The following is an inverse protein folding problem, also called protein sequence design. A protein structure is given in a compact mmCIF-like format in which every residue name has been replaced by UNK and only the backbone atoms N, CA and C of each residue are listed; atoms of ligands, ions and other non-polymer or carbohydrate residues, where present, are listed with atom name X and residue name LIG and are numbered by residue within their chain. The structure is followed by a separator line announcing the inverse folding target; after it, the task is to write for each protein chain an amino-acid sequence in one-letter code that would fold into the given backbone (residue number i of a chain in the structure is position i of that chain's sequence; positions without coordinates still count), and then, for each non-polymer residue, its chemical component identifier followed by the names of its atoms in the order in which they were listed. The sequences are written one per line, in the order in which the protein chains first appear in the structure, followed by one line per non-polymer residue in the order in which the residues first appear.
data_IF_528063004464
#
_entry.id   IF_528063004464
#
_cell.length_a   1.000
_cell.length_b   1.000
_cell.length_c   1.000
_cell.angle_alpha   90.00
_cell.angle_beta   90.00
_cell.angle_gamma   90.00
#
_symmetry.space_group_name_H-M   'P 1'
#
loop_
_entity.id
_entity.type
_entity.pdbx_description
1 polymer ?
#
# COMPACT_ATOMS: atom_id res chain seq x y z
N UNK A 1 13.06 -0.74 -5.45
CA UNK A 1 11.66 0.18 -5.60
C UNK A 1 11.43 1.27 -4.57
N UNK A 2 11.87 1.95 -3.67
CA UNK A 2 11.64 3.20 -3.00
C UNK A 2 12.60 4.00 -3.44
N UNK A 3 13.42 3.98 -4.07
CA UNK A 3 14.90 4.68 -4.41
C UNK A 3 13.96 5.59 -6.33
N UNK A 4 12.50 5.04 -6.86
CA UNK A 4 12.41 5.57 -7.68
C UNK A 4 13.15 4.35 -8.88
N UNK A 5 14.06 3.41 -8.72
CA UNK A 5 14.86 2.99 -10.10
C UNK A 5 13.85 1.58 -10.07
N UNK A 6 13.19 1.55 -11.00
CA UNK A 6 12.05 0.74 -11.53
C UNK A 6 12.80 0.16 -12.22
N UNK A 7 13.32 0.23 -13.33
CA UNK A 7 13.82 -0.94 -13.90
C UNK A 7 14.94 -1.62 -13.37
N UNK A 8 15.64 -1.15 -12.30
CA UNK A 8 16.98 -2.27 -11.65
C UNK A 8 15.68 -3.07 -10.50
N UNK A 9 14.73 -2.63 -9.85
CA UNK A 9 13.45 -3.24 -9.35
C UNK A 9 12.71 -4.14 -10.16
N UNK A 10 12.51 -4.12 -11.32
CA UNK A 10 11.59 -4.96 -12.42
C UNK A 10 13.17 -6.54 -12.45
N UNK A 11 14.02 -6.12 -12.55
CA UNK A 11 15.13 -6.64 -13.13
C UNK A 11 15.65 -8.03 -11.90
N UNK A 12 15.33 -6.96 -10.50
CA UNK A 12 15.63 -7.86 -9.13
C UNK A 12 14.47 -8.80 -8.84
N UNK A 13 12.84 -8.32 -9.39
CA UNK A 13 12.03 -9.44 -9.44
C UNK A 13 11.64 -10.89 -9.73
N UNK A 14 13.10 -10.30 -11.22
CA UNK A 14 13.22 -11.93 -12.01
C UNK A 14 14.40 -13.01 -11.04
N UNK A 15 15.03 -12.11 -10.43
CA UNK A 15 16.03 -13.05 -9.53
C UNK A 15 15.36 -13.33 -8.51
N UNK A 16 14.25 -12.61 -7.75
CA UNK A 16 13.58 -12.92 -6.69
C UNK A 16 12.90 -14.19 -6.95
N UNK A 17 12.21 -14.00 -8.18
CA UNK A 17 11.11 -15.30 -8.35
C UNK A 17 11.68 -16.36 -8.28
N UNK A 18 13.10 -16.83 -8.57
CA UNK A 18 13.80 -17.62 -8.71
C UNK A 18 14.14 -18.44 -7.25
N UNK A 19 14.86 -17.64 -6.69
CA UNK A 19 14.99 -17.73 -5.41
C UNK A 19 13.67 -18.42 -4.65
N UNK A 20 12.27 -17.77 -4.82
CA UNK A 20 11.42 -17.88 -4.46
C UNK A 20 10.97 -18.99 -4.43
N UNK A 21 11.51 -19.85 -5.49
CA UNK A 21 11.25 -21.27 -5.58
C UNK A 21 11.23 -22.36 -4.89
N UNK A 22 12.34 -22.15 -3.70
CA UNK A 22 12.70 -22.91 -2.70
C UNK A 22 12.37 -21.98 -1.42
N UNK A 23 11.44 -21.03 -1.61
CA UNK A 23 10.51 -20.12 -0.28
C UNK A 23 9.57 -20.84 0.41
N UNK A 24 9.66 -21.57 1.82
CA UNK A 24 8.84 -21.98 2.27
C UNK A 24 7.69 -21.08 3.29
N UNK A 25 8.13 -20.04 3.22
CA UNK A 25 6.94 -19.39 4.16
C UNK A 25 5.81 -18.43 3.10
N UNK A 26 4.93 -18.11 3.52
CA UNK A 26 3.57 -17.75 3.02
C UNK A 26 4.17 -16.12 3.10
N UNK A 27 4.72 -15.63 4.19
CA UNK A 27 4.97 -13.97 4.15
C UNK A 27 6.44 -13.56 3.19
N UNK A 28 6.96 -14.35 2.46
CA UNK A 28 7.70 -14.47 1.49
C UNK A 28 6.88 -14.09 0.02
N UNK A 29 6.28 -15.28 0.12
CA UNK A 29 5.72 -15.68 -1.15
C UNK A 29 4.50 -14.24 -1.62
N UNK A 30 3.81 -14.09 -0.27
CA UNK A 30 2.84 -12.86 -0.74
C UNK A 30 3.49 -11.44 -0.42
N UNK A 31 4.85 -11.43 -0.16
CA UNK A 31 5.63 -10.42 -0.26
C UNK A 31 6.33 -10.06 -1.70
N UNK A 32 6.42 -11.23 -2.42
CA UNK A 32 7.14 -11.15 -3.65
C UNK A 32 5.67 -11.02 -4.83
N UNK A 33 5.03 -11.86 -4.49
CA UNK A 33 3.22 -11.65 -5.22
C UNK A 33 2.90 -10.27 -5.52
N UNK A 34 2.75 -9.37 -4.13
CA UNK A 34 2.80 -7.74 -3.69
C UNK A 34 3.91 -7.12 -4.77
N UNK A 35 5.01 -7.09 -4.55
CA UNK A 35 6.27 -6.37 -5.69
C UNK A 35 5.91 -6.98 -6.94
N UNK A 36 5.70 -8.11 -7.60
CA UNK A 36 5.38 -8.79 -8.83
C UNK A 36 3.96 -7.65 -9.60
N UNK A 37 2.67 -7.58 -8.46
CA UNK A 37 2.04 -6.26 -8.87
C UNK A 37 2.15 -4.99 -8.97
N UNK A 38 2.77 -4.43 -7.75
CA UNK A 38 3.47 -3.08 -7.62
C UNK A 38 4.32 -2.46 -8.87
N UNK A 39 5.60 -3.24 -8.87
CA UNK A 39 6.16 -2.79 -10.06
C UNK A 39 5.86 -2.74 -11.09
N UNK A 40 5.31 -3.47 -12.08
CA UNK A 40 4.72 -3.12 -13.34
C UNK A 40 3.42 -2.38 -13.25
N UNK A 41 2.58 -2.03 -12.19
CA UNK A 41 1.92 -1.09 -12.14
C UNK A 41 2.31 0.67 -11.86
N UNK A 42 3.64 0.64 -11.11
CA UNK A 42 4.49 1.83 -11.12
C UNK A 42 4.66 2.34 -12.34
N UNK A 43 5.67 1.64 -12.88
CA UNK A 43 6.03 1.49 -14.29
C UNK A 43 5.34 2.02 -15.44
N UNK A 44 3.61 1.63 -15.32
CA UNK A 44 2.69 1.70 -16.40
C UNK A 44 2.14 2.93 -15.65
N UNK A 45 2.05 3.57 -14.49
CA UNK A 45 1.92 4.88 -14.10
C UNK A 45 2.66 5.81 -14.59
N UNK A 46 3.61 5.84 -14.75
CA UNK A 46 5.18 6.37 -15.31
C UNK A 46 5.18 6.90 -16.99
N UNK A 47 4.95 5.80 -17.50
CA UNK A 47 5.11 5.55 -18.65
C UNK A 47 3.70 5.89 -19.69
N UNK A 48 2.58 6.38 -18.66
CA UNK A 48 1.39 6.63 -19.51
C UNK A 48 0.65 5.80 -19.92
N UNK A 49 0.73 4.68 -19.20
CA UNK A 49 -0.27 3.20 -19.52
C UNK A 49 -0.01 2.53 -20.52
N UNK A 50 1.61 1.97 -20.76
CA UNK A 50 2.22 0.81 -21.51
C UNK A 50 0.69 -0.23 -21.31
N UNK A 51 0.83 -0.69 -22.24
CA UNK A 51 -0.59 -1.96 -22.63
C UNK A 51 0.06 -3.09 -22.01
N UNK A 52 1.20 -3.48 -22.16
CA UNK A 52 1.83 -4.84 -21.45
C UNK A 52 1.72 -4.56 -20.18
N UNK A 53 2.67 -3.46 -19.56
CA UNK A 53 3.04 -3.39 -17.75
C UNK A 53 1.63 -3.09 -16.96
N UNK A 54 0.79 -2.56 -17.83
CA UNK A 54 -0.91 -2.52 -17.20
C UNK A 54 -1.57 -3.99 -17.39
N UNK A 55 -1.24 -4.90 -18.67
CA UNK A 55 -2.05 -6.28 -18.66
C UNK A 55 -1.19 -7.08 -17.16
N UNK A 56 0.01 -6.95 -17.19
CA UNK A 56 1.26 -7.52 -16.32
C UNK A 56 0.52 -7.63 -14.93
N UNK A 57 0.78 -6.06 -14.54
CA UNK A 57 -0.28 -5.49 -13.35
C UNK A 57 -1.35 -6.40 -12.80
N UNK A 58 -2.30 -5.94 -13.75
CA UNK A 58 -3.83 -6.81 -13.48
C UNK A 58 -3.58 -8.09 -13.46
N UNK A 59 -2.86 -9.15 -14.18
CA UNK A 59 -2.94 -10.33 -13.84
C UNK A 59 -2.02 -10.66 -12.28
N UNK A 60 -1.12 -10.00 -12.04
CA UNK A 60 -0.50 -9.83 -10.79
C UNK A 60 -1.51 -10.00 -9.80
N UNK A 61 -2.01 -8.61 -9.50
CA UNK A 61 -3.18 -8.13 -8.74
C UNK A 61 -4.43 -8.89 -9.04
N UNK A 62 -4.38 -9.83 -9.72
CA UNK A 62 -5.44 -10.78 -9.47
C UNK A 62 -5.13 -11.93 -8.87
N UNK A 63 -3.80 -12.31 -9.18
CA UNK A 63 -3.08 -13.50 -8.29
C UNK A 63 -3.39 -12.96 -6.99
N UNK A 64 -2.64 -12.12 -6.42
CA UNK A 64 -2.47 -11.44 -5.03
C UNK A 64 -3.79 -11.44 -4.60
N UNK A 65 -4.75 -11.06 -4.98
CA UNK A 65 -6.45 -11.35 -4.31
C UNK A 65 -6.84 -12.11 -4.45
N UNK A 66 -6.48 -13.71 -5.05
CA UNK A 66 -6.73 -14.68 -4.77
C UNK A 66 -6.08 -14.89 -3.85
N UNK A 67 -4.78 -15.05 -3.35
CA UNK A 67 -4.12 -15.87 -2.24
C UNK A 67 -4.54 -14.78 -1.02
N UNK A 68 -4.81 -13.40 -0.98
CA UNK A 68 -5.30 -12.80 -0.30
C UNK A 68 -6.66 -13.02 0.43
N UNK A 69 -7.70 -13.42 -0.63
CA UNK A 69 -9.37 -13.81 -0.39
C UNK A 69 -9.72 -15.25 0.15
N UNK A 70 -8.90 -16.17 -0.38
CA UNK A 70 -9.37 -17.38 -0.27
C UNK A 70 -8.25 -18.42 0.12
N UNK A 71 -6.48 -18.30 -0.21
CA UNK A 71 -6.00 -19.07 0.69
C UNK A 71 -5.87 -18.93 2.20
N UNK A 72 -5.69 -16.92 2.09
CA UNK A 72 -5.33 -16.76 4.00
C UNK A 72 -6.22 -15.91 4.69
N UNK A 73 -7.42 -16.20 4.69
CA UNK A 73 -8.69 -15.79 5.53
C UNK A 73 -8.15 -15.64 7.13
N UNK A 74 -7.42 -14.42 7.42
CA UNK A 74 -6.64 -13.98 8.58
C UNK A 74 -5.37 -13.38 8.84
N UNK A 75 -4.73 -13.05 7.50
CA UNK A 75 -3.19 -12.77 7.37
C UNK A 75 -3.66 -10.57 6.70
N UNK A 76 -2.99 -10.06 7.86
CA UNK A 76 -3.21 -8.36 7.30
C UNK A 76 -2.10 -8.28 6.23
N UNK A 77 -3.04 -8.65 4.98
CA UNK A 77 -2.27 -8.21 3.60
C UNK A 77 -3.79 -7.15 3.22
N UNK A 78 -4.71 -6.99 3.47
CA UNK A 78 -5.55 -6.54 3.11
C UNK A 78 -5.16 -5.46 2.28
N UNK A 79 -4.49 -4.63 3.62
CA UNK A 79 -4.04 -2.76 3.18
C UNK A 79 -3.31 -3.43 1.68
N UNK A 80 -2.43 -4.04 1.51
CA UNK A 80 -1.55 -4.73 0.50
C UNK A 80 -2.52 -4.20 -0.93
N UNK A 81 -3.78 -5.19 -1.10
CA UNK A 81 -4.41 -5.30 -2.02
C UNK A 81 -5.05 -4.02 -2.43
N UNK A 82 -5.28 -3.20 -1.19
CA UNK A 82 -5.99 -1.65 -1.60
C UNK A 82 -5.33 -1.20 -2.06
N UNK A 83 -4.28 -0.24 -1.78
CA UNK A 83 -3.19 -0.19 -2.15
C UNK A 83 -3.29 -0.40 -3.76
N UNK A 84 -2.97 -1.68 -4.66
CA UNK A 84 -2.95 -2.27 -5.54
C UNK A 84 -4.03 -1.82 -6.49
N UNK A 85 -5.02 -2.01 -5.74
CA UNK A 85 -6.25 -1.58 -6.12
C UNK A 85 -6.46 0.09 -6.52
N UNK A 86 -6.12 1.02 -5.56
CA UNK A 86 -6.32 2.35 -5.76
C UNK A 86 -5.05 2.37 -6.83
N UNK A 87 -3.90 1.87 -7.12
CA UNK A 87 -3.56 2.08 -7.84
C UNK A 87 -3.23 1.84 -9.25
N UNK A 88 -4.16 0.88 -9.37
CA UNK A 88 -4.78 0.46 -10.93
C UNK A 88 -6.24 1.35 -11.19
N UNK A 89 -7.21 1.62 -9.83
CA UNK A 89 -7.90 2.95 -10.38
C UNK A 89 -7.32 4.01 -10.74
N UNK A 90 -6.07 4.22 -10.40
CA UNK A 90 -5.43 5.70 -10.91
C UNK A 90 -4.64 5.52 -12.15
N UNK A 91 -4.34 4.10 -12.72
CA UNK A 91 -4.48 3.86 -14.46
C UNK A 91 -5.26 4.63 -15.21
N UNK A 92 -6.58 4.43 -14.72
CA UNK A 92 -7.50 4.83 -15.13
C UNK A 92 -8.34 5.86 -15.54
N UNK A 93 -7.18 7.22 -14.77
CA UNK A 93 -8.00 8.08 -13.44
C UNK A 93 -8.57 9.02 -14.83
N UNK A 94 -8.42 8.78 -16.47
CA UNK A 94 -8.64 9.70 -17.58
C UNK A 94 -10.29 9.10 -17.57
N UNK A 95 -10.69 8.19 -16.53
CA UNK A 95 -11.92 7.89 -16.63
C UNK A 95 -12.74 7.44 -15.59
N UNK A 96 -11.89 7.98 -14.65
CA UNK A 96 -12.07 8.15 -12.73
C UNK A 96 -12.11 9.53 -12.67
N UNK A 97 -13.14 9.30 -11.67
CA UNK A 97 -13.41 10.26 -11.12
C UNK A 97 -12.03 10.52 -9.85
N UNK A 98 -11.71 12.12 -9.68
CA UNK A 98 -10.31 11.80 -8.49
C UNK A 98 -10.65 11.61 -7.37
N UNK A 99 -12.35 12.00 -7.15
CA UNK A 99 -12.61 11.46 -5.63
C UNK A 99 -12.82 9.98 -5.34
N UNK A 100 -12.93 9.25 -6.45
CA UNK A 100 -12.82 7.73 -6.10
C UNK A 100 -11.24 7.46 -5.95
N UNK A 101 -10.24 7.54 -6.79
CA UNK A 101 -8.85 7.45 -6.67
C UNK A 101 -8.51 7.78 -5.38
N UNK A 102 -8.53 8.87 -4.93
CA UNK A 102 -8.42 9.69 -3.53
C UNK A 102 -9.09 8.60 -2.23
N UNK A 103 -10.42 8.48 -2.45
CA UNK A 103 -11.01 7.88 -1.21
C UNK A 103 -10.31 6.27 -1.56
N UNK A 104 -10.05 5.58 -2.36
CA UNK A 104 -9.20 4.02 -2.67
C UNK A 104 -7.61 4.40 -1.81
N UNK A 105 -7.04 5.12 -2.10
CA UNK A 105 -5.74 5.10 -1.17
C UNK A 105 -6.15 5.87 0.22
N UNK A 106 -6.99 6.88 0.42
CA UNK A 106 -7.00 7.19 1.72
C UNK A 106 -7.64 5.33 2.58
N UNK A 107 -8.15 4.87 1.75
CA UNK A 107 -8.56 3.03 2.71
C UNK A 107 -7.31 2.82 2.78
N UNK A 108 -6.51 2.62 1.64
CA UNK A 108 -5.06 1.73 1.97
C UNK A 108 -4.52 2.57 3.04
N UNK A 109 -4.11 3.65 3.10
CA UNK A 109 -3.18 3.79 4.04
C UNK A 109 -3.88 4.12 5.82
N UNK A 110 -5.46 4.31 5.59
CA UNK A 110 -5.96 4.24 7.08
C UNK A 110 -5.94 2.82 7.33
N UNK A 111 -6.27 1.83 6.68
CA UNK A 111 -6.23 0.18 7.07
C UNK A 111 -4.72 0.18 7.35
N UNK A 112 -3.63 0.65 6.35
CA UNK A 112 -2.27 -0.22 6.69
C UNK A 112 -2.02 0.63 8.51
N UNK A 113 -2.62 1.88 8.43
CA UNK A 113 -1.78 2.87 9.89
C UNK A 113 -2.45 2.12 10.96
N UNK A 114 -3.59 1.65 10.87
CA UNK A 114 -4.38 0.93 11.91
C UNK A 114 -4.26 -0.43 12.06
N UNK A 115 -3.54 -1.07 11.20
CA UNK A 115 -2.61 -2.37 11.46
C UNK A 115 -1.55 -2.50 11.89
N UNK A 116 -0.74 -1.45 11.91
CA UNK A 116 0.74 -1.21 12.37
C UNK A 116 1.52 -0.96 11.26
N UNK A 117 1.05 -1.49 10.07
CA UNK A 117 1.82 -1.20 8.78
C UNK A 117 2.84 0.17 8.25
N UNK A 118 3.21 0.92 8.86
CA UNK A 118 4.01 2.17 9.19
C UNK A 118 4.57 2.13 8.08
N UNK A 119 4.79 1.34 6.80
CA UNK A 119 5.82 1.25 5.84
C UNK A 119 5.14 0.92 4.75
N UNK A 120 4.19 0.54 4.75
CA UNK A 120 2.94 0.09 3.64
C UNK A 120 2.23 1.24 3.61
N UNK A 121 2.24 1.90 5.05
CA UNK A 121 1.30 3.18 4.94
C UNK A 121 2.17 4.47 4.42
N UNK A 122 3.53 4.40 4.71
CA UNK A 122 4.56 5.76 3.74
C UNK A 122 4.26 5.26 2.06
N UNK A 123 4.37 4.08 1.95
CA UNK A 123 4.46 3.40 0.48
C UNK A 123 3.20 4.15 -0.28
N UNK A 124 1.84 3.94 0.25
CA UNK A 124 0.92 3.89 0.01
C UNK A 124 0.74 5.58 -0.39
N UNK A 125 0.90 6.16 0.53
CA UNK A 125 1.06 7.83 0.83
C UNK A 125 1.67 8.57 -0.47
N UNK A 126 3.06 7.88 -0.66
CA UNK A 126 3.74 8.26 -1.95
C UNK A 126 3.42 7.70 -3.12
N UNK A 127 2.67 7.10 -3.00
CA UNK A 127 1.74 6.78 -4.58
C UNK A 127 0.77 7.30 -4.63
N UNK A 128 -0.03 7.95 -3.87
CA UNK A 128 -1.21 8.89 -3.74
C UNK A 128 -0.36 10.36 -3.97
N UNK A 129 0.24 10.85 -3.54
CA UNK A 129 1.03 12.28 -3.81
C UNK A 129 1.65 12.08 -5.45
N UNK A 130 2.32 10.75 -5.58
CA UNK A 130 2.77 10.75 -7.59
C UNK A 130 1.53 11.25 -8.06
N UNK A 131 0.55 10.39 -7.69
CA UNK A 131 -0.84 10.61 -8.76
C UNK A 131 -1.10 11.89 -8.57
N UNK A 132 -1.45 12.84 -7.55
CA UNK A 132 -1.86 13.95 -7.53
C UNK A 132 -0.72 14.44 -8.33
N UNK A 133 0.30 14.87 -7.99
CA UNK A 133 1.43 15.15 -8.94
C UNK A 133 1.59 15.37 -10.54
N UNK A 134 1.58 14.01 -11.04
CA UNK A 134 1.47 13.78 -12.28
C UNK A 134 0.27 13.58 -12.90
N UNK A 135 -0.29 13.43 -12.03
CA UNK A 135 -1.80 12.93 -12.75
C UNK A 135 -2.90 14.00 -13.06
N UNK A 136 -2.90 15.01 -11.71
CA UNK A 136 -3.94 16.09 -11.35
C UNK A 136 -3.11 17.16 -11.63
N UNK A 137 -1.44 17.07 -11.63
CA UNK A 137 -1.30 18.41 -11.25
C UNK A 137 -1.42 19.42 -10.03
N UNK A 138 -1.89 18.56 -9.32
CA UNK A 138 -2.13 19.28 -7.30
C UNK A 138 -1.11 19.10 -6.63
N UNK A 139 -0.30 20.15 -6.50
CA UNK A 139 0.25 20.09 -5.52
C UNK A 139 0.18 20.28 -4.13
N UNK A 140 -0.71 20.55 -4.15
CA UNK A 140 -1.49 20.90 -2.43
C UNK A 140 -1.62 19.10 -1.98
N UNK A 141 -2.64 18.29 -2.52
CA UNK A 141 -2.83 17.42 -2.44
C UNK A 141 -1.44 16.38 -2.52
N UNK A 142 -0.53 16.70 -3.46
CA UNK A 142 0.86 15.82 -3.53
C UNK A 142 1.54 16.19 -2.23
N UNK A 143 2.02 17.35 -1.80
CA UNK A 143 2.88 17.81 -1.07
C UNK A 143 1.98 17.23 0.11
N UNK A 144 1.08 16.92 0.91
CA UNK A 144 0.43 16.23 2.16
C UNK A 144 0.81 14.97 1.80
N UNK A 145 0.34 14.21 1.14
CA UNK A 145 0.54 12.73 0.73
C UNK A 145 2.14 12.84 1.13
N UNK A 146 3.10 13.55 0.04
CA UNK A 146 4.76 12.93 -0.09
C UNK A 146 5.35 13.46 1.77
N UNK A 147 4.67 14.25 2.30
CA UNK A 147 5.37 14.90 3.40
C UNK A 147 4.98 13.55 4.36
N UNK A 148 3.34 13.30 4.05
CA UNK A 148 3.20 12.04 4.97
C UNK A 148 3.95 10.52 5.29
N UNK A 149 4.25 10.55 3.61
CA UNK A 149 5.23 9.36 3.54
C UNK A 149 6.97 9.79 4.05
N UNK A 150 7.52 10.93 3.58
CA UNK A 150 8.56 10.93 4.66
C UNK A 150 8.60 10.76 5.79
N UNK A 151 7.44 11.03 6.59
CA UNK A 151 7.44 11.05 8.03
C UNK A 151 7.40 10.22 8.53
N UNK A 152 6.47 8.97 7.66
CA UNK A 152 6.14 7.52 8.16
C UNK A 152 7.14 6.62 7.69
N UNK A 153 8.25 6.79 6.69
CA UNK A 153 9.63 6.40 6.99
C UNK A 153 10.47 6.87 8.00
N UNK A 154 10.71 7.98 7.74
CA UNK A 154 11.53 7.84 9.48
C UNK A 154 10.89 7.45 10.74
N UNK A 155 10.06 7.69 10.78
CA UNK A 155 8.84 7.10 11.67
C UNK A 155 9.41 5.42 11.80
N UNK A 156 9.67 4.68 10.82
CA UNK A 156 9.95 3.51 10.54
C UNK A 156 11.20 3.21 10.30
N UNK A 157 11.97 4.33 10.68
CA UNK A 157 13.77 3.76 10.86
C UNK A 157 14.67 4.07 9.26
N UNK A 158 13.78 4.14 7.96
CA UNK A 158 14.16 3.94 6.71
C UNK A 158 14.57 5.47 6.46
N UNK A 159 15.74 6.45 7.08
CA UNK A 159 16.14 8.08 6.64
C UNK A 159 16.62 7.51 5.63
N UNK A 160 16.88 6.91 5.04
CA UNK A 160 17.91 7.05 3.63
C UNK A 160 16.76 6.91 2.90
N UNK A 161 15.65 6.52 2.61
CA UNK A 161 14.50 6.52 1.69
C UNK A 161 13.61 8.04 2.12
N UNK A 162 13.57 8.33 3.06
CA UNK A 162 12.85 9.80 3.90
C UNK A 162 13.50 11.29 2.98
N UNK A 163 15.32 10.64 3.22
CA UNK A 163 15.84 11.77 2.77
C UNK A 163 16.16 11.94 1.10
N UNK A 164 15.93 10.64 0.75
CA UNK A 164 15.77 10.45 -0.79
C UNK A 164 14.69 11.66 -1.65
N UNK A 165 13.51 11.42 -0.93
CA UNK A 165 12.25 11.37 -1.03
C UNK A 165 11.98 12.99 -1.02
N UNK A 166 12.75 13.43 0.27
CA UNK A 166 12.83 15.32 0.30
C UNK A 166 13.45 15.21 -0.60
N UNK A 167 14.93 15.07 -1.25
CA UNK A 167 15.41 15.93 -2.12
C UNK A 167 14.49 16.07 -3.08
N UNK A 168 14.19 14.71 -3.85
CA UNK A 168 13.47 14.67 -4.99
C UNK A 168 12.21 15.45 -5.08
N UNK A 169 11.74 15.82 -3.80
CA UNK A 169 10.41 16.46 -4.08
C UNK A 169 10.06 17.71 -3.84
N UNK A 170 11.32 18.54 -3.36
CA UNK A 170 11.62 19.76 -2.43
C UNK A 170 11.10 20.93 -3.19
N UNK A 171 11.37 20.61 -4.68
CA UNK A 171 11.00 21.44 -5.73
C UNK A 171 9.77 21.84 -6.18
N UNK A 172 9.02 20.47 -6.26
CA UNK A 172 7.47 20.38 -6.68
C UNK A 172 6.19 20.24 -5.71
N UNK A 173 6.72 20.09 -4.36
CA UNK A 173 6.08 19.69 -3.01
C UNK A 173 6.88 21.22 -2.10
N UNK A 174 5.69 21.94 -1.49
CA UNK A 174 5.92 23.01 -0.62
C UNK A 174 6.18 21.96 0.78
N UNK A 175 7.09 21.12 0.88
CA UNK A 175 7.65 20.76 2.45
C UNK A 175 7.31 21.00 3.36
N UNK A 176 7.77 22.78 3.68
CA UNK A 176 7.96 23.36 4.82
C UNK A 176 7.00 23.66 5.38
N UNK A 177 5.45 23.58 4.62
CA UNK A 177 4.19 23.87 5.30
C UNK A 177 3.82 22.45 6.74
N UNK A 178 4.32 21.59 5.92
CA UNK A 178 3.86 20.13 6.39
C UNK A 178 4.68 19.55 8.40
N UNK A 179 5.76 20.23 7.97
CA UNK A 179 6.64 19.88 9.26
C UNK A 179 5.54 20.37 11.04
N UNK A 180 5.08 21.56 10.94
CA UNK A 180 4.10 22.00 11.66
C UNK A 180 3.01 21.70 12.12
N UNK A 181 2.56 20.31 11.45
CA UNK A 181 1.19 19.55 11.82
C UNK A 181 1.81 18.17 12.55
N UNK A 182 2.60 17.75 12.42
CA UNK A 182 3.32 16.57 13.21
C UNK A 182 3.88 16.61 14.52
N UNK A 183 4.61 18.40 14.71
CA UNK A 183 4.50 18.15 16.18
C UNK A 183 3.64 17.91 17.54
N UNK A 184 2.41 18.13 16.74
CA UNK A 184 1.27 17.78 18.03
C UNK A 184 0.98 16.22 18.33
N UNK A 185 1.61 15.08 17.59
CA UNK A 185 1.27 14.34 17.82
C UNK A 185 2.08 13.00 18.57
N UNK A 186 3.41 13.44 18.92
CA UNK A 186 4.79 12.88 19.42
C UNK A 186 4.45 13.02 20.91
N UNK A 187 3.78 13.51 21.50
CA UNK A 187 3.54 13.61 22.87
C UNK A 187 2.84 12.30 23.67
N UNK A 188 1.55 12.50 22.69
CA UNK A 188 0.57 10.98 22.88
C UNK A 188 1.40 9.50 23.25
N UNK A 189 2.25 9.03 22.45
CA UNK A 189 3.28 7.45 22.78
C UNK A 189 4.84 8.15 23.76
N UNK A 190 4.73 8.92 24.71
CA UNK A 190 5.45 8.73 25.81
C UNK A 190 4.81 8.69 26.96
N UNK A 191 3.82 8.01 27.26
CA UNK A 191 3.11 7.39 28.53
C UNK A 191 3.65 6.33 28.34
N UNK A 192 4.07 5.55 29.52
CA UNK A 192 4.19 4.37 29.59
C UNK A 192 5.75 3.54 29.25
N UNK A 193 7.07 4.09 29.33
CA UNK A 193 7.90 3.77 30.44
C UNK A 193 7.82 3.91 31.72
N UNK A 194 7.21 2.87 32.16
CA UNK A 194 6.81 2.31 33.45
C UNK A 194 8.07 2.69 34.44
N UNK A 195 8.51 4.00 34.99
CA UNK A 195 9.30 3.71 36.14
C UNK A 195 8.78 2.70 37.23
N UNK A 196 9.12 1.29 36.97
CA UNK A 196 9.03 0.58 37.83
C UNK A 196 9.86 0.60 39.02
N UNK A 197 9.69 1.82 39.67
CA UNK A 197 10.44 2.39 41.00
C UNK A 197 9.97 1.66 42.06
N UNK A 198 10.16 0.21 42.14
CA UNK A 198 10.34 -0.61 43.47
C UNK A 198 9.50 0.36 44.42
N UNK A 199 8.22 0.45 44.67
CA UNK A 199 7.85 1.37 46.24
C UNK A 199 6.88 0.08 46.58
N UNK A 200 7.46 -0.84 47.93
CA UNK A 200 6.89 -1.18 48.62
C UNK A 200 5.82 0.02 49.31
N UNK A 201 4.33 -0.37 49.44
CA UNK A 201 3.55 0.12 50.73
C UNK A 201 2.41 -0.61 51.03
N UNK A 202 2.11 -0.77 51.21
CA UNK A 202 0.66 -1.66 52.07
C UNK A 202 -0.53 -0.85 52.23
N UNK A 203 -1.64 -0.58 51.54
CA UNK A 203 -2.59 -1.10 52.66
C UNK A 203 -3.93 -1.24 51.46
N UNK A 204 -4.79 -2.27 52.78
CA UNK A 204 -5.95 -2.89 52.79
C UNK A 204 -6.87 -1.59 52.40
N UNK A 205 -8.26 -2.07 51.69
CA UNK A 205 -9.58 -1.81 52.28
C UNK A 205 -10.26 -2.07 50.77
N UNK A 206 -11.16 -2.91 50.38
CA UNK A 206 -12.06 -3.43 50.40
C UNK A 206 -13.22 -2.25 50.57
N UNK A 207 -13.80 -2.49 49.12
CA UNK A 207 -15.50 -2.32 49.04
C UNK A 207 -16.51 -2.84 47.85
N UNK A 208 -17.30 -4.01 48.48
CA UNK A 208 -18.28 -4.84 47.62
C UNK A 208 -19.10 -3.71 46.60
N UNK A 209 -19.37 -3.77 45.37
CA UNK A 209 -21.30 -4.21 45.00
C UNK A 209 -20.87 -4.93 43.63
N UNK A 210 -21.79 -5.53 43.54
CA UNK A 210 -23.15 -5.52 43.22
C UNK A 210 -23.68 -5.55 41.50
N UNK A 211 -24.06 -6.43 41.08
CA UNK A 211 -25.10 -6.69 40.06
C UNK A 211 -25.83 -5.19 39.22
N UNK A 212 -25.86 -5.96 37.60
CA UNK A 212 -26.64 -5.60 36.93
C UNK A 212 -26.78 -6.66 35.94
N UNK A 213 -27.44 -7.77 35.68
CA UNK A 213 -27.87 -8.38 34.39
C UNK A 213 -28.70 -7.85 33.67
N UNK A 214 -28.62 -7.10 32.22
CA UNK A 214 -29.62 -6.67 31.35
C UNK A 214 -29.64 -7.78 30.26
N UNK A 215 -30.29 -8.43 30.23
CA UNK A 215 -30.64 -9.26 28.55
C UNK A 215 -31.25 -8.13 27.72
N UNK A 216 -30.84 -8.39 26.56
CA UNK A 216 -31.97 -7.77 25.57
C UNK A 216 -31.69 -8.55 24.38
N UNK A 217 -32.16 -9.68 24.39
CA UNK A 217 -32.42 -10.45 22.47
C UNK A 217 -33.00 -9.75 22.00
N UNK A 218 -32.59 -9.23 20.60
CA UNK A 218 -33.60 -8.88 19.84
C UNK A 218 -33.22 -9.30 17.81
N UNK A 219 -33.69 -10.49 18.06
CA UNK A 219 -33.78 -11.34 16.19
C UNK A 219 -34.18 -10.15 15.56
N UNK A 220 -32.89 -10.04 14.17
CA UNK A 220 -33.21 -9.26 13.19
C UNK A 220 -32.67 -10.34 12.05
N UNK A 221 -33.84 -11.13 11.18
CA UNK A 221 -33.51 -12.00 9.76
C UNK A 221 -33.29 -10.71 8.86
N UNK A 222 -32.39 -10.90 7.83
CA UNK A 222 -32.22 -10.34 6.61
C UNK A 222 -31.25 -11.04 5.59
N UNK A 223 -32.59 -11.14 4.12
CA UNK A 223 -32.57 -11.91 3.78
C UNK A 223 -31.10 -12.43 2.48
N UNK A 224 -31.08 -13.40 1.94
CA UNK A 224 -30.23 -13.85 1.38
C UNK A 224 -30.65 -13.66 -0.37
N UNK A 225 -29.81 -12.62 -0.88
CA UNK A 225 -29.94 -12.56 -2.11
C UNK A 225 -28.77 -12.27 -3.03
N UNK A 226 -28.13 -13.67 -3.49
CA UNK A 226 -27.28 -13.79 -4.44
C UNK A 226 -27.62 -13.52 -5.53
N UNK A 227 -27.07 -12.72 -6.07
CA UNK A 227 -26.88 -12.36 -7.80
C UNK A 227 -25.67 -12.80 -8.20
N UNK A 228 -25.77 -14.27 -9.17
CA UNK A 228 -24.37 -14.86 -9.32
C UNK A 228 -24.11 -13.46 -11.10
N UNK A 229 -23.43 -12.76 -11.12
CA UNK A 229 -22.74 -12.11 -11.77
C UNK A 229 -21.44 -12.45 -12.34
N UNK A 230 -21.46 -13.31 -14.14
CA UNK A 230 -20.19 -13.93 -14.19
C UNK A 230 -19.66 -13.15 -15.29
N UNK A 231 -18.52 -12.50 -15.26
CA UNK A 231 -17.92 -11.97 -16.27
C UNK A 231 -17.54 -13.05 -17.33
N UNK A 232 -17.57 -12.49 -18.01
CA UNK A 232 -16.52 -13.30 -19.77
C UNK A 232 -15.59 -12.66 -19.72
N UNK A 233 -14.41 -14.01 -19.97
CA UNK A 233 -13.12 -13.87 -19.66
C UNK A 233 -12.41 -12.99 -21.09
N UNK A 234 -11.75 -12.41 -20.95
CA UNK A 234 -11.26 -12.12 -22.41
C UNK A 234 -10.36 -12.99 -22.39
N UNK A 235 -10.77 -13.11 -24.15
CA UNK A 235 -9.98 -13.70 -25.44
C UNK A 235 -8.72 -13.55 -25.34
N UNK A 236 -7.66 -14.45 -25.34
CA UNK A 236 -6.18 -13.66 -25.51
C UNK A 236 -5.94 -14.31 -27.04
N UNK A 237 -5.92 -13.80 -27.77
CA UNK A 237 -5.12 -14.36 -29.34
C UNK A 237 -3.97 -13.98 -29.06
N UNK A 238 -3.14 -15.07 -29.17
CA UNK A 238 -1.40 -15.59 -28.79
C UNK A 238 -0.85 -14.99 -29.92
N UNK A 239 -0.81 -13.64 -30.46
CA UNK A 239 -0.31 -13.13 -31.99
C UNK A 239 1.09 -11.84 -31.15
N UNK A 240 0.81 -11.20 -30.61
CA UNK A 240 1.89 -10.39 -29.92
C UNK A 240 3.34 -10.56 -29.32
N UNK A 241 3.72 -11.91 -28.99
CA UNK A 241 4.88 -12.21 -28.10
C UNK A 241 6.23 -12.45 -28.84
N UNK A 242 5.76 -12.49 -29.92
CA UNK A 242 7.48 -12.85 -31.36
C UNK A 242 7.81 -11.28 -31.30
N UNK A 243 7.42 -10.51 -31.74
CA UNK A 243 7.71 -9.48 -32.21
C UNK A 243 8.83 -8.64 -31.45
N UNK A 244 8.19 -8.37 -30.28
CA UNK A 244 8.88 -8.14 -28.84
C UNK A 244 10.37 -7.92 -28.41
N UNK A 245 11.15 -9.02 -28.50
CA UNK A 245 12.02 -9.76 -28.34
C UNK A 245 12.71 -9.32 -28.87
N UNK A 246 12.86 -8.65 -30.36
CA UNK A 246 13.61 -7.73 -31.27
C UNK A 246 14.31 -6.43 -30.81
N UNK A 247 13.56 -5.75 -29.98
CA UNK A 247 14.22 -4.02 -29.91
C UNK A 247 14.52 -4.56 -28.87
N UNK A 248 14.54 -5.22 -27.88
CA UNK A 248 15.15 -5.56 -26.85
C UNK A 248 16.95 -5.84 -27.04
N UNK A 249 17.16 -5.86 -27.75
CA UNK A 249 18.81 -6.72 -28.21
C UNK A 249 20.11 -5.04 -28.54
N UNK A 250 19.01 -4.10 -28.58
CA UNK A 250 20.17 -2.82 -29.98
C UNK A 250 20.34 -1.75 -28.88
N UNK A 251 20.00 -1.41 -27.22
CA UNK A 251 20.33 -0.90 -26.89
C UNK A 251 21.59 -1.43 -25.79
N UNK A 252 22.28 -2.52 -25.77
CA UNK A 252 23.42 -2.80 -24.92
C UNK A 252 24.69 -3.14 -26.04
N UNK A 253 25.12 -2.24 -26.82
CA UNK A 253 26.26 -2.16 -27.70
C UNK A 253 26.49 -0.85 -27.66
N UNK A 254 26.68 -0.18 -27.00
CA UNK A 254 27.39 1.48 -27.44
C UNK A 254 27.95 1.66 -25.97
#
# INVERSE_FOLDING_TARGET
YMYGRLKLAYALLGKAKELSKSAVSFCEKSTLLYYEALVPLTIAQRTGGMSYYKRRARAAINVFRRAVTKEHKGMNLYHKLLLLDAGFLALNAHRSKESLVQRAYEKAIKIATKTGFRQEAAIANLHAGQYFLTVRNDKSWAGYYICRSIELFEDWGAVGVARYLFTKYADEVDISKVSRLSSTNHQGRRRHTINTTANNNNNTTNTNNNNNLGNNSSSSHHSHHHKNNSYPGPNTDGKSEREFRSVFFHITKK
#
